data_IF_483149116118
#
_entry.id   IF_483149116118
#
_cell.length_a   1.000
_cell.length_b   1.000
_cell.length_c   1.000
_cell.angle_alpha   90.00
_cell.angle_beta   90.00
_cell.angle_gamma   90.00
#
_symmetry.space_group_name_H-M   'P 1'
#
loop_
_entity.id
_entity.type
_entity.pdbx_description
1 polymer ?
#
# COMPACT_ATOMS: atom_id res chain seq x y z
N UNK A 1 59.41 -8.09 -3.99
CA UNK A 1 58.87 -7.38 -2.50
C UNK A 1 59.24 -5.78 -2.96
N UNK A 2 58.26 -5.33 -3.40
CA UNK A 2 57.21 -3.93 -2.98
C UNK A 2 55.79 -3.93 -2.45
N UNK A 3 56.22 -3.62 -1.00
CA UNK A 3 54.67 -3.57 -0.34
C UNK A 3 54.15 -1.72 -0.68
N UNK A 4 52.66 -2.17 -1.02
CA UNK A 4 52.30 -0.69 -1.35
C UNK A 4 51.84 0.29 0.34
N UNK A 5 52.24 1.57 0.61
CA UNK A 5 51.91 2.42 1.36
C UNK A 5 50.57 3.19 0.85
N UNK A 6 49.91 2.70 1.26
CA UNK A 6 48.00 3.23 2.10
C UNK A 6 48.17 1.97 3.20
N UNK A 7 48.78 2.73 4.74
CA UNK A 7 48.48 2.68 6.14
C UNK A 7 47.84 3.96 6.38
N UNK A 8 46.63 4.55 7.00
CA UNK A 8 46.27 5.78 7.72
C UNK A 8 45.18 4.73 8.29
N UNK A 9 45.53 4.94 9.47
CA UNK A 9 44.15 4.39 10.38
C UNK A 9 44.01 5.64 11.47
N UNK A 10 42.64 6.03 11.79
CA UNK A 10 42.21 6.37 12.46
C UNK A 10 40.78 5.89 12.93
N UNK A 11 40.46 5.03 13.62
CA UNK A 11 39.90 4.88 15.11
C UNK A 11 38.81 5.65 15.16
N UNK A 12 38.21 4.80 15.83
CA UNK A 12 36.98 5.26 16.82
C UNK A 12 35.75 6.46 16.30
N UNK A 13 34.57 5.29 16.18
CA UNK A 13 33.52 5.68 16.45
C UNK A 13 32.61 4.43 16.74
N UNK A 14 32.80 4.44 18.15
CA UNK A 14 32.03 3.53 18.60
C UNK A 14 30.87 3.83 19.55
N UNK A 15 29.37 3.52 19.58
CA UNK A 15 28.28 3.66 20.49
C UNK A 15 27.58 4.79 20.76
N UNK A 16 26.63 5.26 19.99
CA UNK A 16 25.36 5.15 20.90
C UNK A 16 24.38 5.52 19.73
N UNK A 17 23.50 4.35 19.31
CA UNK A 17 22.62 4.14 18.45
C UNK A 17 21.45 3.27 18.28
N UNK A 18 20.69 3.24 19.07
CA UNK A 18 19.88 2.58 19.73
C UNK A 18 18.93 1.29 18.97
N UNK A 19 19.87 0.05 19.08
CA UNK A 19 19.25 -1.37 18.61
C UNK A 19 18.36 -1.92 18.76
N UNK A 20 17.33 -1.34 19.26
CA UNK A 20 15.89 -1.62 20.12
C UNK A 20 14.78 -1.44 19.02
N UNK A 21 14.91 -1.41 17.67
CA UNK A 21 13.69 -1.30 16.70
C UNK A 21 13.75 -2.12 15.67
N UNK A 22 14.43 -3.44 15.64
CA UNK A 22 14.26 -4.02 14.50
C UNK A 22 13.47 -5.53 14.38
N UNK A 23 12.94 -5.32 15.50
CA UNK A 23 12.13 -6.40 15.74
C UNK A 23 10.90 -6.21 15.11
N UNK A 24 9.85 -5.34 15.65
CA UNK A 24 8.71 -5.28 15.45
C UNK A 24 8.08 -4.69 13.90
N UNK A 25 9.69 -3.91 13.34
CA UNK A 25 9.33 -3.54 11.66
C UNK A 25 9.49 -5.00 10.76
N UNK A 26 10.13 -5.79 11.39
CA UNK A 26 10.25 -7.08 10.68
C UNK A 26 9.07 -7.87 10.99
N UNK A 27 8.11 -7.81 11.85
CA UNK A 27 7.04 -8.89 12.49
C UNK A 27 5.90 -7.84 11.18
N UNK A 28 5.46 -6.72 11.75
CA UNK A 28 4.85 -5.88 10.58
C UNK A 28 5.16 -6.17 9.22
N UNK A 29 6.07 -5.94 8.69
CA UNK A 29 6.34 -6.16 6.95
C UNK A 29 6.13 -7.54 6.47
N UNK A 30 6.15 -8.73 7.38
CA UNK A 30 6.31 -9.79 7.44
C UNK A 30 4.05 -10.29 7.35
N UNK A 31 3.62 -9.52 8.43
CA UNK A 31 2.46 -9.71 8.36
C UNK A 31 1.64 -8.59 7.21
N UNK A 32 2.24 -7.56 6.41
CA UNK A 32 1.60 -6.93 5.09
C UNK A 32 1.82 -7.72 3.93
N UNK A 33 3.38 -8.67 4.02
CA UNK A 33 3.18 -9.29 3.10
C UNK A 33 2.48 -10.31 2.79
N UNK A 34 2.20 -10.82 3.96
CA UNK A 34 0.78 -11.91 4.23
C UNK A 34 0.10 -11.73 3.65
N UNK A 35 -0.63 -10.45 3.63
CA UNK A 35 -1.76 -9.86 3.36
C UNK A 35 -1.75 -10.04 2.01
N UNK A 36 -0.58 -9.06 0.99
CA UNK A 36 -0.24 -9.30 -0.46
C UNK A 36 -0.26 -10.47 -1.02
N UNK A 37 -0.05 -11.35 -0.38
CA UNK A 37 0.24 -12.51 -0.97
C UNK A 37 -1.28 -13.48 -0.70
N UNK A 38 -2.16 -13.58 0.15
CA UNK A 38 -3.58 -13.77 0.18
C UNK A 38 -4.16 -12.61 -1.02
N UNK A 39 -3.99 -11.35 -0.96
CA UNK A 39 -4.79 -10.74 -2.43
C UNK A 39 -4.23 -10.99 -3.90
N UNK A 40 -2.95 -11.83 -3.72
CA UNK A 40 -3.08 -12.19 -5.64
C UNK A 40 -3.32 -13.41 -5.53
N UNK A 41 -3.32 -14.36 -4.33
CA UNK A 41 -4.51 -15.69 -4.64
C UNK A 41 -6.00 -15.36 -4.61
N UNK A 42 -6.36 -14.37 -4.42
CA UNK A 42 -7.48 -14.03 -4.45
C UNK A 42 -8.20 -13.80 -5.98
N UNK A 43 -7.47 -12.49 -6.60
CA UNK A 43 -7.33 -12.05 -7.65
C UNK A 43 -6.90 -13.05 -8.81
N UNK A 44 -6.35 -14.64 -8.30
CA UNK A 44 -5.46 -15.25 -9.59
C UNK A 44 -7.05 -16.26 -9.66
N UNK A 45 -7.76 -16.67 -8.38
CA UNK A 45 -8.64 -17.61 -8.27
C UNK A 45 -9.59 -16.80 -9.12
N UNK A 46 -9.79 -15.25 -8.64
CA UNK A 46 -11.16 -14.91 -9.00
C UNK A 46 -11.17 -14.86 -11.08
N UNK A 47 -10.20 -15.47 -11.27
CA UNK A 47 -10.05 -15.34 -12.88
C UNK A 47 -9.73 -16.52 -13.24
N UNK A 48 -10.05 -17.60 -12.43
CA UNK A 48 -9.91 -18.86 -12.73
C UNK A 48 -8.63 -19.64 -13.35
N UNK A 49 -7.60 -18.71 -12.81
CA UNK A 49 -6.01 -19.00 -13.49
C UNK A 49 -5.58 -20.21 -12.01
N UNK A 50 -5.15 -21.01 -12.11
CA UNK A 50 -4.09 -21.98 -11.82
C UNK A 50 -2.49 -21.10 -11.73
N UNK A 51 -1.81 -21.30 -10.64
CA UNK A 51 -0.23 -21.19 -10.37
C UNK A 51 0.40 -21.43 -11.49
N UNK A 52 -0.15 -22.74 -12.01
CA UNK A 52 1.12 -22.74 -13.60
C UNK A 52 0.64 -21.87 -14.38
N UNK A 53 -0.83 -21.22 -14.78
CA UNK A 53 -0.65 -20.95 -15.98
C UNK A 53 -0.37 -19.24 -15.58
N UNK A 54 -0.06 -18.56 -14.27
CA UNK A 54 0.87 -17.53 -14.18
C UNK A 54 2.26 -17.84 -14.47
N UNK A 55 2.71 -19.11 -13.77
CA UNK A 55 4.44 -19.55 -14.34
C UNK A 55 4.36 -19.65 -16.04
N UNK A 56 3.21 -19.62 -16.76
CA UNK A 56 3.05 -19.67 -18.17
C UNK A 56 3.50 -18.19 -18.52
N UNK A 57 2.26 -17.19 -17.99
CA UNK A 57 2.63 -15.98 -18.61
C UNK A 57 3.73 -15.39 -17.84
N UNK A 58 4.43 -15.37 -16.52
CA UNK A 58 5.55 -15.03 -16.25
C UNK A 58 6.97 -15.16 -16.47
N UNK A 59 7.09 -16.27 -16.22
CA UNK A 59 8.11 -17.37 -16.46
C UNK A 59 8.82 -17.25 -14.91
N UNK A 60 7.62 -17.10 -14.12
CA UNK A 60 7.78 -17.30 -12.39
C UNK A 60 7.35 -18.98 -12.57
N UNK A 61 8.14 -19.27 -11.88
CA UNK A 61 8.03 -21.12 -10.71
C UNK A 61 7.09 -20.69 -10.23
N UNK A 62 5.75 -21.87 -10.56
CA UNK A 62 5.12 -22.64 -9.91
C UNK A 62 5.28 -22.38 -8.20
N UNK A 63 6.22 -22.78 -8.02
CA UNK A 63 6.58 -23.27 -6.36
C UNK A 63 7.24 -22.37 -5.71
N UNK A 64 7.89 -20.94 -6.54
CA UNK A 64 8.17 -19.58 -6.11
C UNK A 64 7.04 -19.12 -5.84
N UNK A 65 5.74 -19.17 -6.79
CA UNK A 65 4.01 -18.34 -7.01
C UNK A 65 3.62 -18.81 -5.41
N UNK A 66 3.57 -19.90 -5.23
CA UNK A 66 3.00 -20.82 -3.90
C UNK A 66 4.00 -20.66 -2.65
N UNK A 67 5.24 -20.08 -2.46
CA UNK A 67 5.50 -19.73 -1.48
C UNK A 67 5.24 -18.03 -1.30
N UNK A 68 5.16 -16.98 -2.18
CA UNK A 68 4.73 -15.91 -2.01
C UNK A 68 3.61 -15.82 -1.71
N UNK A 69 1.94 -16.35 -2.00
CA UNK A 69 0.82 -16.30 -2.40
C UNK A 69 0.51 -17.13 -0.27
N UNK A 70 1.68 -17.88 -0.02
CA UNK A 70 1.42 -18.21 1.46
C UNK A 70 2.17 -17.53 2.50
N UNK A 71 2.60 -16.31 1.77
CA UNK A 71 3.58 -15.34 2.42
C UNK A 71 4.63 -15.97 3.19
N UNK A 72 5.95 -17.00 2.38
CA UNK A 72 6.93 -17.69 2.80
C UNK A 72 7.83 -16.96 2.05
N UNK A 73 7.36 -15.82 1.24
CA UNK A 73 8.43 -15.39 0.57
C UNK A 73 8.52 -13.75 0.35
N UNK A 74 9.39 -13.14 0.48
CA UNK A 74 9.25 -11.74 0.02
C UNK A 74 9.43 -11.11 -1.61
N UNK A 75 8.23 -11.38 -2.11
CA UNK A 75 8.92 -10.81 -3.26
C UNK A 75 8.90 -9.52 -3.99
N UNK A 76 9.97 -9.60 -4.82
CA UNK A 76 10.63 -7.75 -5.32
C UNK A 76 9.34 -6.85 -6.05
N UNK A 77 9.63 -5.25 -5.78
CA UNK A 77 9.06 -5.00 -6.63
C UNK A 77 8.39 -5.14 -8.46
N UNK A 78 9.56 -5.19 -8.91
CA UNK A 78 9.70 -5.94 -10.34
C UNK A 78 8.77 -7.38 -10.46
N UNK A 79 8.80 -8.64 -9.66
CA UNK A 79 8.03 -9.65 -9.31
C UNK A 79 6.69 -9.18 -9.12
N UNK A 80 6.70 -8.50 -8.11
CA UNK A 80 5.17 -7.86 -8.11
C UNK A 80 4.14 -7.46 -9.46
N UNK A 81 4.89 -6.70 -9.75
CA UNK A 81 4.72 -5.63 -11.26
C UNK A 81 4.55 -6.96 -12.26
N UNK A 82 5.29 -7.91 -12.73
CA UNK A 82 4.68 -9.43 -13.31
C UNK A 82 3.49 -10.33 -12.84
N UNK A 83 3.88 -10.30 -11.79
CA UNK A 83 2.48 -10.67 -11.59
C UNK A 83 1.34 -10.65 -11.75
N UNK A 84 1.02 -8.54 -11.47
CA UNK A 84 0.21 -7.55 -11.52
C UNK A 84 -0.38 -7.93 -13.36
N UNK A 85 1.13 -7.91 -13.97
CA UNK A 85 0.31 -8.20 -15.37
C UNK A 85 0.05 -9.27 -16.09
N UNK A 86 0.65 -10.31 -15.19
CA UNK A 86 -0.23 -11.51 -15.91
C UNK A 86 -1.52 -11.82 -15.21
N UNK A 87 -1.89 -11.19 -14.02
CA UNK A 87 -3.23 -11.06 -13.64
C UNK A 87 -4.31 -9.67 -14.34
N UNK A 88 -3.69 -9.13 -15.42
CA UNK A 88 -4.31 -7.95 -16.12
C UNK A 88 -4.66 -6.53 -15.21
N UNK A 89 -4.10 -6.72 -13.86
CA UNK A 89 -4.62 -5.84 -12.76
C UNK A 89 -3.22 -4.53 -12.69
N UNK A 90 -3.66 -3.31 -12.57
CA UNK A 90 -2.63 -2.58 -11.42
C UNK A 90 -1.76 -2.63 -10.11
N UNK A 91 -0.84 -2.94 -10.46
CA UNK A 91 0.19 -3.16 -9.40
C UNK A 91 -0.39 -2.67 -8.23
N UNK A 92 -1.20 -1.33 -8.28
CA UNK A 92 -1.44 -0.74 -6.82
C UNK A 92 -3.02 -1.97 -6.24
N UNK A 93 -3.18 -2.37 -7.14
CA UNK A 93 -4.21 -3.33 -6.39
C UNK A 93 -3.89 -4.40 -5.23
N UNK A 94 -2.58 -4.66 -5.17
CA UNK A 94 -1.77 -5.24 -4.64
C UNK A 94 -1.77 -4.85 -2.82
N UNK A 95 -2.19 -3.70 -3.12
CA UNK A 95 -1.40 -2.83 -1.85
C UNK A 95 -3.17 -1.63 -1.48
N UNK A 96 -3.96 -2.28 -1.88
CA UNK A 96 -5.20 -1.30 -1.80
C UNK A 96 -5.62 -2.42 -0.08
N UNK A 97 -5.52 -1.61 0.97
CA UNK A 97 -5.98 -2.30 2.17
C UNK A 97 -6.99 -2.55 2.15
N UNK A 98 -7.96 -3.46 2.24
CA UNK A 98 -9.09 -3.75 2.57
C UNK A 98 -9.82 -3.43 2.11
N UNK A 99 -10.33 -2.80 1.04
CA UNK A 99 -11.33 -2.24 0.57
C UNK A 99 -12.21 -3.33 0.14
N UNK A 100 -12.10 -4.53 0.62
CA UNK A 100 -13.46 -5.15 1.52
C UNK A 100 -14.47 -5.09 2.83
N UNK A 101 -13.66 -4.56 3.26
CA UNK A 101 -13.89 -4.06 5.16
C UNK A 101 -14.31 -2.13 4.74
N UNK A 102 -13.55 -1.79 4.18
CA UNK A 102 -13.93 -0.41 3.66
C UNK A 102 -14.36 -1.03 2.17
N UNK A 103 -15.78 -1.63 2.28
CA UNK A 103 -16.53 -0.81 1.15
C UNK A 103 -16.48 0.55 0.78
N UNK A 104 -16.26 0.17 -0.56
CA UNK A 104 -16.41 2.23 -1.36
C UNK A 104 -17.98 2.09 -0.21
N UNK A 105 -17.34 3.01 0.91
CA UNK A 105 -18.17 4.06 1.49
C UNK A 105 -19.22 5.06 0.29
N UNK A 106 -18.53 5.22 -0.92
CA UNK A 106 -19.67 5.22 -2.06
C UNK A 106 -20.89 4.65 -1.28
N UNK A 107 -21.31 5.40 -0.08
CA UNK A 107 -22.81 5.47 -0.22
C UNK A 107 -23.03 6.08 -1.52
N UNK A 108 -23.67 6.00 -2.27
CA UNK A 108 -23.83 6.02 -4.08
C UNK A 108 -24.08 7.21 -3.75
N UNK A 109 -23.02 8.63 -3.90
CA UNK A 109 -24.07 10.37 -3.45
C UNK A 109 -24.72 10.30 -4.65
N UNK A 110 -25.63 10.53 -4.05
CA UNK A 110 -26.85 11.46 -5.70
C UNK A 110 -25.89 12.28 -6.12
N UNK A 111 -26.74 12.09 -7.53
CA UNK A 111 -26.63 13.15 -8.08
C UNK A 111 -26.37 15.07 -8.05
N UNK A 112 -27.24 15.03 -6.65
CA UNK A 112 -27.28 16.68 -5.84
C UNK A 112 -26.06 16.67 -4.89
N UNK A 113 -25.76 15.27 -4.48
CA UNK A 113 -24.60 15.05 -2.99
C UNK A 113 -23.28 15.04 -4.36
N UNK A 114 -23.00 14.76 -5.12
CA UNK A 114 -21.85 14.90 -6.51
C UNK A 114 -21.52 16.18 -7.10
N UNK A 115 -22.68 16.74 -7.12
CA UNK A 115 -22.89 18.08 -8.01
C UNK A 115 -22.26 19.26 -6.39
N UNK A 116 -23.25 18.83 -5.12
CA UNK A 116 -22.52 20.12 -4.35
C UNK A 116 -21.30 19.54 -3.69
N UNK A 117 -20.72 18.69 -3.74
CA UNK A 117 -19.20 18.52 -3.51
C UNK A 117 -17.98 19.14 -4.54
N UNK A 118 -18.65 18.87 -5.77
CA UNK A 118 -18.14 19.28 -6.77
C UNK A 118 -17.60 21.27 -7.06
N UNK A 119 -19.13 21.82 -6.33
CA UNK A 119 -19.15 23.49 -5.77
C UNK A 119 -18.27 23.49 -5.11
N UNK A 120 -17.81 23.13 -3.86
CA UNK A 120 -17.44 22.82 -2.73
C UNK A 120 -15.81 22.59 -3.17
N UNK A 121 -15.54 21.73 -4.07
CA UNK A 121 -14.07 22.25 -4.70
C UNK A 121 -13.76 22.89 -5.41
N UNK A 122 -14.71 23.10 -5.97
CA UNK A 122 -14.34 24.85 -6.86
C UNK A 122 -14.27 25.74 -6.41
N UNK A 123 -14.84 25.93 -4.79
CA UNK A 123 -14.48 27.37 -4.18
C UNK A 123 -13.36 27.05 -3.45
N UNK A 124 -12.73 25.92 -2.61
CA UNK A 124 -11.60 25.19 -2.28
C UNK A 124 -10.32 25.28 -2.50
N UNK A 125 -10.66 26.04 -4.07
CA UNK A 125 -8.99 25.52 -4.70
C UNK A 125 -8.61 26.91 -4.09
N UNK A 126 -8.98 28.48 -3.79
CA UNK A 126 -9.02 28.80 -3.07
C UNK A 126 -8.40 29.14 -1.07
N UNK A 127 -9.19 28.33 -0.91
CA UNK A 127 -9.51 28.79 0.77
C UNK A 127 -7.92 28.43 1.39
N UNK A 128 -7.52 29.36 2.60
CA UNK A 128 -6.74 29.05 3.22
C UNK A 128 -6.96 28.16 4.67
N UNK A 129 -6.17 27.67 5.33
CA UNK A 129 -6.39 26.66 6.50
C UNK A 129 -7.40 27.16 7.55
N UNK A 130 -7.10 28.36 7.34
CA UNK A 130 -7.87 29.03 8.67
C UNK A 130 -9.76 28.91 8.07
N UNK A 131 -9.76 28.82 6.89
CA UNK A 131 -10.94 29.36 6.18
C UNK A 131 -11.40 27.98 6.23
N UNK A 132 -10.63 27.13 6.01
CA UNK A 132 -10.90 25.83 5.59
C UNK A 132 -11.36 24.75 7.05
N UNK A 133 -10.44 25.44 8.07
CA UNK A 133 -11.06 24.77 10.14
C UNK A 133 -12.54 25.69 10.13
N UNK A 134 -12.77 27.05 9.27
CA UNK A 134 -14.35 27.51 9.54
C UNK A 134 -15.11 26.84 8.74
N UNK A 135 -15.00 26.14 7.56
CA UNK A 135 -16.07 25.69 6.90
C UNK A 135 -16.00 24.31 7.69
N UNK A 136 -15.27 23.66 8.26
CA UNK A 136 -15.32 22.17 8.80
C UNK A 136 -15.92 22.72 10.23
N UNK A 137 -16.07 23.87 10.97
CA UNK A 137 -16.80 23.91 11.86
C UNK A 137 -18.27 24.13 11.75
N UNK A 138 -18.34 25.28 10.50
CA UNK A 138 -19.83 25.12 10.26
C UNK A 138 -20.67 23.93 9.86
N UNK A 139 -19.86 23.33 8.87
CA UNK A 139 -20.04 21.69 8.89
C UNK A 139 -20.70 20.80 10.26
N UNK A 140 -20.24 20.74 11.02
CA UNK A 140 -20.27 20.51 12.25
C UNK A 140 -20.78 21.08 12.66
N UNK A 141 -21.54 22.27 13.24
CA UNK A 141 -21.99 23.10 13.57
C UNK A 141 -23.44 22.96 12.89
N UNK A 142 -23.79 22.36 11.73
CA UNK A 142 -25.01 22.39 11.21
C UNK A 142 -25.73 20.64 10.84
N UNK A 143 -24.73 20.11 11.09
CA UNK A 143 -24.50 18.61 10.84
C UNK A 143 -25.47 18.15 12.62
N UNK A 144 -25.07 18.49 13.79
CA UNK A 144 -25.15 18.82 15.04
C UNK A 144 -26.56 19.68 15.11
N UNK A 145 -27.25 20.06 14.28
CA UNK A 145 -28.46 20.97 14.81
C UNK A 145 -29.50 19.93 14.22
N UNK A 146 -29.12 19.33 12.78
CA UNK A 146 -30.33 18.47 12.10
C UNK A 146 -30.14 16.79 12.72
N UNK A 147 -29.68 17.09 13.69
CA UNK A 147 -29.27 15.36 14.42
C UNK A 147 -30.46 15.57 15.53
N UNK A 148 -31.33 16.67 16.28
CA UNK A 148 -31.98 16.97 17.11
C UNK A 148 -33.42 17.20 16.79
#
# INVERSE_FOLDING_TARGET
MHAPLWRVNYAANTSHGSVANTSEGKVQARAKMMKIGMTIRGYRLQKGLSQGDIEKRTGLLRCYLSRVENGHTVPSLDTLAKIAGALDLPLAQFFAEDSLGRELNTQKLTDDELRFLTQIRRYSSNLNDSDRKLLLAMVKKFAATAAK
#
